data_IF_057329888598
#
_entry.id   IF_057329888598
#
_cell.length_a   1.000
_cell.length_b   1.000
_cell.length_c   1.000
_cell.angle_alpha   90.00
_cell.angle_beta   90.00
_cell.angle_gamma   90.00
#
_symmetry.space_group_name_H-M   'P 1'
#
loop_
_entity.id
_entity.type
_entity.pdbx_description
1 polymer ?
#
# COMPACT_ATOMS: atom_id res chain seq x y z
N UNK A 1 25.68 -21.04 2.11
CA UNK A 1 24.26 -21.29 3.15
C UNK A 1 22.95 -21.15 2.55
N UNK A 2 22.18 -22.66 2.47
CA UNK A 2 20.85 -21.86 1.17
C UNK A 2 19.79 -22.41 2.23
N UNK A 3 18.60 -22.04 1.50
CA UNK A 3 17.22 -22.28 2.40
C UNK A 3 17.04 -23.95 3.07
N UNK A 4 16.85 -23.87 4.38
CA UNK A 4 16.26 -25.22 4.59
C UNK A 4 15.03 -25.56 4.28
N UNK A 5 14.90 -26.62 4.78
CA UNK A 5 13.56 -27.58 4.48
C UNK A 5 11.88 -26.46 5.33
N UNK A 6 12.28 -26.25 6.41
CA UNK A 6 11.78 -25.16 7.53
C UNK A 6 11.38 -23.67 6.21
N UNK A 7 12.38 -22.81 5.87
CA UNK A 7 12.11 -21.63 5.50
C UNK A 7 11.46 -22.09 4.08
N UNK A 8 12.11 -23.11 3.28
CA UNK A 8 10.74 -23.09 2.13
C UNK A 8 9.22 -23.53 2.34
N UNK A 9 9.26 -24.28 3.47
CA UNK A 9 7.75 -24.67 4.24
C UNK A 9 6.89 -23.10 4.63
N UNK A 10 7.56 -22.46 5.41
CA UNK A 10 7.48 -21.06 5.30
C UNK A 10 7.00 -20.30 4.35
N UNK A 11 7.55 -20.49 3.49
CA UNK A 11 7.16 -19.48 2.14
C UNK A 11 6.29 -20.00 1.53
N UNK A 12 6.18 -21.53 1.27
CA UNK A 12 4.93 -22.16 0.27
C UNK A 12 3.58 -21.95 0.94
N UNK A 13 3.59 -21.98 2.43
CA UNK A 13 2.38 -21.89 3.10
C UNK A 13 2.54 -20.67 3.11
N UNK A 14 2.85 -19.84 3.12
CA UNK A 14 2.78 -18.12 2.78
C UNK A 14 1.56 -17.33 1.86
N UNK A 15 2.27 -17.91 0.74
CA UNK A 15 1.73 -17.93 -0.81
C UNK A 15 0.78 -18.23 -1.06
N UNK A 16 0.63 -20.06 -0.75
CA UNK A 16 -0.79 -20.47 -0.59
C UNK A 16 -1.88 -19.90 0.55
N UNK A 17 -1.18 -19.39 1.47
CA UNK A 17 -2.58 -18.67 2.37
C UNK A 17 -2.69 -17.44 1.79
N UNK A 18 -2.00 -16.65 0.92
CA UNK A 18 -2.38 -15.55 0.09
C UNK A 18 -3.53 -15.70 -1.02
N UNK A 19 -2.94 -16.48 -1.81
CA UNK A 19 -3.96 -16.85 -2.70
C UNK A 19 -5.13 -17.32 -2.37
N UNK A 20 -5.32 -18.43 -1.32
CA UNK A 20 -6.57 -18.69 -0.75
C UNK A 20 -7.42 -17.90 -0.06
N UNK A 21 -6.41 -16.52 0.51
CA UNK A 21 -7.56 -15.81 1.56
C UNK A 21 -7.98 -14.69 -0.51
N UNK A 22 -7.10 -14.76 -1.05
CA UNK A 22 -7.05 -14.06 -2.30
C UNK A 22 -8.72 -14.48 -3.03
N UNK A 23 -8.49 -16.07 -3.23
CA UNK A 23 -9.87 -16.74 -3.75
C UNK A 23 -11.33 -16.20 -2.99
N UNK A 24 -10.92 -16.80 -1.69
CA UNK A 24 -12.13 -16.94 -0.92
C UNK A 24 -12.98 -15.06 -0.97
N UNK A 25 -11.67 -13.92 -1.20
CA UNK A 25 -12.28 -12.72 -1.14
C UNK A 25 -13.05 -11.99 -2.46
N UNK A 26 -12.51 -13.27 -3.70
CA UNK A 26 -13.16 -12.95 -4.68
C UNK A 26 -14.71 -13.38 -5.11
N UNK A 27 -14.42 -15.24 -3.96
CA UNK A 27 -16.19 -15.09 -4.24
C UNK A 27 -17.19 -14.20 -3.58
N UNK A 28 -16.74 -13.15 -3.04
CA UNK A 28 -17.85 -12.06 -1.82
C UNK A 28 -17.39 -11.21 -2.54
N UNK A 29 -17.32 -10.52 -4.17
CA UNK A 29 -17.74 -9.08 -4.97
C UNK A 29 -18.62 -9.94 -5.54
N UNK A 30 -19.42 -8.48 -5.55
CA UNK A 30 -20.91 -8.50 -6.63
C UNK A 30 -20.82 -7.26 -7.62
N UNK A 31 -20.01 -6.50 -7.76
CA UNK A 31 -19.73 -5.28 -8.77
C UNK A 31 -18.42 -4.44 -8.26
N UNK A 32 -18.30 -3.77 -9.85
CA UNK A 32 -17.24 -2.91 -9.64
C UNK A 32 -17.03 -1.88 -8.23
N UNK A 33 -17.63 -1.25 -7.76
CA UNK A 33 -17.99 -0.71 -6.84
C UNK A 33 -18.06 -1.61 -5.28
N UNK A 34 -18.45 -2.91 -4.89
CA UNK A 34 -17.56 -3.59 -4.27
C UNK A 34 -16.20 -3.95 -4.31
N UNK A 35 -15.93 -4.02 -5.66
CA UNK A 35 -14.39 -4.54 -5.85
C UNK A 35 -13.12 -3.32 -5.04
N UNK A 36 -13.64 -2.27 -6.24
CA UNK A 36 -13.12 -1.03 -5.81
C UNK A 36 -12.78 -0.59 -4.43
N UNK A 37 -14.33 -0.24 -4.19
CA UNK A 37 -14.48 0.75 -2.85
C UNK A 37 -14.61 0.03 -1.78
N UNK A 38 -14.98 -1.40 -2.09
CA UNK A 38 -14.75 -2.21 -0.75
C UNK A 38 -16.30 -2.02 -0.02
N UNK A 39 -17.33 -1.24 -1.09
CA UNK A 39 -18.66 -0.92 -1.10
C UNK A 39 -18.81 0.14 -0.06
N UNK A 40 -17.84 1.11 0.16
CA UNK A 40 -17.39 2.56 1.07
C UNK A 40 -17.49 2.19 2.54
N UNK A 41 -17.96 1.08 2.71
CA UNK A 41 -18.20 0.56 3.93
C UNK A 41 -16.79 -0.38 5.30
N UNK A 42 -15.59 0.39 4.60
CA UNK A 42 -14.48 -0.03 5.36
C UNK A 42 -13.84 0.71 6.31
N UNK A 43 -13.95 0.66 7.76
CA UNK A 43 -13.25 1.49 8.47
C UNK A 43 -12.38 2.13 8.29
N UNK A 44 -12.11 3.22 8.94
CA UNK A 44 -10.95 4.01 8.61
C UNK A 44 -9.64 3.51 9.58
N UNK A 45 -9.45 2.55 10.19
CA UNK A 45 -8.07 2.17 10.76
C UNK A 45 -8.00 0.56 9.46
N UNK A 46 -8.62 0.05 9.10
CA UNK A 46 -8.69 -1.09 7.75
C UNK A 46 -7.79 0.24 6.34
N UNK A 47 -8.35 1.08 6.84
CA UNK A 47 -7.90 2.08 5.12
C UNK A 47 -6.74 2.13 5.54
N UNK A 48 -6.28 3.14 6.84
CA UNK A 48 -4.78 3.24 7.23
C UNK A 48 -4.01 2.21 7.57
N UNK A 49 -4.68 0.65 7.56
CA UNK A 49 -3.45 -0.05 7.54
C UNK A 49 -2.75 -0.69 6.21
N UNK A 50 -4.20 -0.34 5.11
CA UNK A 50 -4.05 -1.05 3.55
C UNK A 50 -3.05 -0.09 3.15
N UNK A 51 -3.71 1.39 3.40
CA UNK A 51 -2.57 2.26 2.91
C UNK A 51 -0.83 1.97 3.17
N UNK A 52 -0.82 1.65 4.65
CA UNK A 52 1.07 1.94 5.10
C UNK A 52 1.19 0.46 4.30
N UNK A 53 0.64 -0.66 4.37
CA UNK A 53 0.66 -1.68 3.71
C UNK A 53 1.57 -1.63 2.14
N UNK A 54 0.56 -0.67 1.59
CA UNK A 54 0.63 -0.39 -0.04
C UNK A 54 2.04 0.27 -0.10
N UNK A 55 2.41 1.06 0.77
CA UNK A 55 3.57 1.58 0.76
C UNK A 55 5.16 1.02 1.15
N UNK A 56 4.56 -0.16 1.85
CA UNK A 56 5.68 -0.96 2.33
C UNK A 56 6.00 -1.88 0.86
N UNK A 57 7.05 -1.87 0.63
CA UNK A 57 7.76 -2.27 -1.08
C UNK A 57 9.26 -3.01 -0.49
N UNK A 58 9.47 -3.81 -1.20
CA UNK A 58 10.95 -4.33 -1.49
C UNK A 58 11.89 -3.99 -1.08
N UNK A 59 11.70 -2.24 -2.27
CA UNK A 59 12.65 -1.64 -2.14
C UNK A 59 12.65 -0.84 -0.87
N UNK A 60 11.51 0.14 -0.36
CA UNK A 60 11.52 0.65 0.95
C UNK A 60 12.08 -0.49 1.63
N UNK A 61 12.24 -2.18 1.69
CA UNK A 61 12.98 -2.88 2.76
C UNK A 61 14.26 -2.78 2.93
N UNK A 62 14.85 -2.96 1.24
CA UNK A 62 16.41 -3.21 1.28
C UNK A 62 16.95 -1.67 0.44
N UNK A 63 16.24 -1.41 -0.25
CA UNK A 63 16.84 0.14 -0.80
C UNK A 63 17.07 1.09 -0.53
N UNK A 64 16.30 1.30 0.52
CA UNK A 64 16.36 2.51 1.48
C UNK A 64 17.32 2.46 2.03
N UNK A 65 17.46 1.12 3.13
CA UNK A 65 18.77 1.04 4.42
C UNK A 65 19.77 0.73 3.29
N UNK A 66 20.22 0.64 2.06
CA UNK A 66 21.05 0.39 1.37
C UNK A 66 21.81 1.96 1.00
N UNK A 67 20.72 2.59 0.32
CA UNK A 67 20.72 3.98 0.10
C UNK A 67 21.25 4.68 1.30
N UNK A 68 20.47 4.94 2.53
CA UNK A 68 20.47 5.07 3.63
C UNK A 68 22.19 4.90 4.32
N UNK A 69 22.32 3.35 4.05
CA UNK A 69 23.67 2.92 5.03
C UNK A 69 25.28 3.18 3.86
N UNK A 70 25.11 3.25 2.18
CA UNK A 70 26.42 3.35 1.68
C UNK A 70 25.99 4.30 0.37
N UNK A 71 24.47 4.55 0.37
CA UNK A 71 24.48 5.69 -0.96
C UNK A 71 25.51 7.13 -0.61
N UNK A 72 25.68 7.52 -1.34
CA UNK A 72 26.43 9.15 -1.83
C UNK A 72 25.06 9.86 -1.46
N UNK A 73 25.32 10.71 -0.13
CA UNK A 73 24.58 11.84 0.25
C UNK A 73 22.69 11.19 0.85
N UNK A 74 23.59 9.59 1.24
CA UNK A 74 22.61 8.64 2.37
C UNK A 74 22.31 9.43 3.64
N UNK A 75 22.15 8.13 4.57
CA UNK A 75 22.11 9.17 5.93
C UNK A 75 21.13 9.72 6.43
N UNK A 76 20.69 11.11 7.28
CA UNK A 76 19.84 11.87 7.05
C UNK A 76 18.49 12.18 6.38
N UNK A 77 19.60 12.56 5.17
CA UNK A 77 18.97 13.27 4.10
C UNK A 77 17.67 12.41 3.86
N UNK A 78 17.45 11.22 3.96
CA UNK A 78 16.46 10.17 3.99
C UNK A 78 15.44 10.46 4.23
N UNK A 79 15.46 10.43 5.81
CA UNK A 79 14.38 11.45 6.99
C UNK A 79 13.95 12.70 6.65
N UNK A 80 14.87 13.18 5.62
CA UNK A 80 14.33 14.62 5.27
C UNK A 80 12.96 14.25 4.29
N UNK A 81 13.47 13.52 3.22
CA UNK A 81 12.42 13.09 2.66
C UNK A 81 10.61 12.86 2.89
N UNK A 82 11.40 11.67 4.05
CA UNK A 82 10.03 10.41 4.68
C UNK A 82 9.55 11.49 5.45
N UNK A 83 9.85 12.75 6.10
CA UNK A 83 8.92 13.36 6.54
C UNK A 83 8.17 13.95 6.19
N UNK A 84 9.09 15.07 4.90
CA UNK A 84 8.10 15.83 3.91
C UNK A 84 6.82 15.51 3.38
N UNK A 85 6.64 13.99 3.14
CA UNK A 85 5.31 12.78 2.57
C UNK A 85 4.11 13.19 3.30
N UNK A 86 4.75 12.94 4.58
CA UNK A 86 3.23 13.28 5.51
C UNK A 86 2.63 14.38 5.22
N UNK A 87 3.37 15.74 5.76
CA UNK A 87 2.82 17.25 5.57
C UNK A 87 2.29 17.40 4.05
N UNK A 88 3.03 17.45 2.66
CA UNK A 88 2.23 16.68 1.67
C UNK A 88 0.93 16.02 1.55
N UNK A 89 1.23 14.97 1.91
CA UNK A 89 -0.20 14.55 2.14
C UNK A 89 -1.38 14.96 2.99
N UNK A 90 -1.15 15.72 3.93
CA UNK A 90 -2.01 16.38 4.66
C UNK A 90 -2.49 17.72 3.33
N UNK A 91 -2.03 18.41 3.19
CA UNK A 91 -2.20 19.29 1.77
C UNK A 91 -2.98 18.37 1.10
N UNK A 92 -2.79 17.37 0.47
CA UNK A 92 -3.29 16.44 -0.55
C UNK A 92 -4.61 16.37 -0.23
N UNK A 93 -4.59 16.18 1.27
CA UNK A 93 -5.87 15.54 1.70
C UNK A 93 -6.80 16.64 2.06
N UNK A 94 -6.30 18.03 2.44
CA UNK A 94 -7.18 18.94 2.64
C UNK A 94 -7.61 19.51 1.57
N UNK A 95 -7.01 19.74 0.17
CA UNK A 95 -7.29 20.21 -0.96
C UNK A 95 -7.96 19.12 -2.04
N UNK A 96 -7.49 18.03 -2.25
CA UNK A 96 -7.87 17.16 -3.27
C UNK A 96 -9.19 16.33 -3.03
N UNK A 97 -8.72 15.84 -1.51
CA UNK A 97 -9.76 14.57 -1.27
C UNK A 97 -11.22 15.00 -1.42
N UNK A 98 -11.63 16.23 -1.00
CA UNK A 98 -12.78 16.89 -0.63
C UNK A 98 -13.33 16.75 -1.84
N UNK A 99 -12.50 17.29 -2.91
CA UNK A 99 -12.90 17.03 -4.47
C UNK A 99 -13.32 15.70 -4.82
N UNK A 100 -12.31 15.29 -4.72
CA UNK A 100 -12.33 13.59 -5.53
C UNK A 100 -13.55 12.85 -4.74
N UNK A 101 -13.97 13.19 -3.54
CA UNK A 101 -14.95 12.22 -2.82
C UNK A 101 -16.23 12.94 -3.57
N UNK A 102 -16.53 14.02 -3.94
CA UNK A 102 -17.87 14.41 -4.07
C UNK A 102 -17.93 14.22 -5.46
N UNK A 103 -17.30 13.84 -6.16
CA UNK A 103 -17.08 13.29 -7.33
C UNK A 103 -17.50 11.86 -7.50
N UNK A 104 -17.52 10.97 -6.58
CA UNK A 104 -17.94 9.64 -6.70
C UNK A 104 -17.08 9.02 -7.64
N UNK A 105 -16.09 9.08 -7.92
CA UNK A 105 -15.38 8.34 -9.15
C UNK A 105 -14.64 7.17 -8.45
N UNK A 106 -14.72 6.03 -9.34
CA UNK A 106 -14.11 4.34 -9.17
C UNK A 106 -12.56 5.11 -9.51
N UNK A 107 -12.04 5.50 -10.29
CA UNK A 107 -10.72 5.95 -10.71
C UNK A 107 -10.30 7.22 -10.62
N UNK A 108 -9.24 8.09 -9.99
CA UNK A 108 -8.60 9.20 -10.89
C UNK A 108 -8.46 9.58 -11.77
N UNK A 109 -8.53 8.65 -12.62
CA UNK A 109 -8.11 9.12 -14.54
C UNK A 109 -9.23 8.92 -14.77
N UNK A 110 -10.86 9.18 -14.44
CA UNK A 110 -11.84 9.84 -14.82
C UNK A 110 -12.11 11.31 -14.35
N UNK A 111 -11.38 11.48 -13.78
CA UNK A 111 -11.57 13.29 -13.40
C UNK A 111 -11.34 14.02 -14.85
N UNK A 112 -9.96 13.53 -15.51
CA UNK A 112 -9.16 14.04 -16.33
C UNK A 112 -10.41 14.02 -17.91
N UNK A 113 -11.78 13.43 -17.54
CA UNK A 113 -12.65 13.11 -18.30
C UNK A 113 -14.05 13.69 -18.57
#
# INVERSE_FOLDING_TARGET
MGLNLLDWAVIVLYLIGMIGLSAWLSLRQRDQKDYYLGGNNTGPLAIALSTLATQCSTNSLLGAPAFVAFGAGGGLVWLQYELALPFAMIGLMAFLMPVLRGLHLISIYAYLE
#
